data_IF_630538222774
#
_entry.id   IF_630538222774
#
_cell.length_a   1.000
_cell.length_b   1.000
_cell.length_c   1.000
_cell.angle_alpha   90.00
_cell.angle_beta   90.00
_cell.angle_gamma   90.00
#
_symmetry.space_group_name_H-M   'P 1'
#
loop_
_entity.id
_entity.type
_entity.pdbx_description
1 polymer ?
#
# COMPACT_ATOMS: atom_id res chain seq x y z
N UNK A 1 21.99 6.36 10.18
CA UNK A 1 20.86 6.05 9.95
C UNK A 1 19.65 6.55 10.66
N UNK A 2 19.21 7.44 10.19
CA UNK A 2 17.97 8.17 11.25
C UNK A 2 16.82 8.09 11.08
N UNK A 3 16.18 7.80 12.31
CA UNK A 3 14.70 7.32 12.43
C UNK A 3 14.12 8.59 13.55
N UNK A 4 12.94 9.04 12.89
CA UNK A 4 12.06 10.02 13.66
C UNK A 4 10.93 9.74 13.23
N UNK A 5 10.30 10.25 14.94
CA UNK A 5 8.64 9.08 14.83
C UNK A 5 7.52 10.74 14.70
N UNK A 6 6.29 10.27 14.45
CA UNK A 6 5.34 11.06 14.60
C UNK A 6 4.04 10.63 14.92
N UNK A 7 2.96 11.28 16.01
CA UNK A 7 1.73 11.62 16.61
C UNK A 7 0.81 12.23 15.74
N UNK A 8 -0.36 11.67 15.43
CA UNK A 8 -1.63 12.78 14.90
C UNK A 8 -2.74 12.61 16.08
N UNK A 9 -3.76 13.77 15.60
CA UNK A 9 -5.18 14.01 15.74
C UNK A 9 -5.89 14.98 15.47
N UNK A 10 -7.20 14.06 14.90
CA UNK A 10 -8.58 14.81 13.82
C UNK A 10 -9.84 14.80 14.99
N UNK A 11 -10.43 15.87 14.36
CA UNK A 11 -11.53 15.91 14.47
C UNK A 11 -12.79 16.21 13.51
N UNK A 12 -14.05 16.29 13.09
CA UNK A 12 -14.86 16.31 12.54
C UNK A 12 -16.56 16.75 13.09
N UNK A 13 -16.86 17.36 12.12
CA UNK A 13 -18.55 17.31 12.82
C UNK A 13 -19.32 18.21 11.45
N UNK A 14 -20.71 17.49 11.18
CA UNK A 14 -21.39 17.59 9.77
C UNK A 14 -22.52 18.66 9.97
N UNK A 15 -23.66 18.99 9.30
CA UNK A 15 -25.32 18.71 9.73
C UNK A 15 -25.72 20.14 9.68
N UNK A 16 -26.64 20.91 8.82
CA UNK A 16 -28.04 20.50 7.87
C UNK A 16 -29.00 20.82 8.04
N UNK A 17 -29.94 20.53 7.24
CA UNK A 17 -31.75 21.59 6.95
C UNK A 17 -31.80 22.34 5.83
N UNK A 18 -32.68 22.78 5.43
CA UNK A 18 -34.50 21.75 5.07
C UNK A 18 -35.13 22.70 4.79
N UNK A 19 -36.11 22.66 3.73
CA UNK A 19 -37.58 22.89 3.88
C UNK A 19 -38.33 22.56 2.50
N UNK A 20 -39.89 22.56 2.54
CA UNK A 20 -40.73 21.96 2.18
C UNK A 20 -41.62 23.07 1.15
N UNK A 21 -42.31 22.38 -0.25
CA UNK A 21 -43.73 22.56 -0.34
C UNK A 21 -44.08 22.64 -1.57
N UNK A 22 -45.25 21.31 -1.78
CA UNK A 22 -46.79 21.79 -2.71
C UNK A 22 -47.08 21.78 -3.57
N UNK A 23 -47.95 20.61 -4.43
CA UNK A 23 -48.97 20.42 -5.59
C UNK A 23 -48.35 19.89 -7.41
N UNK A 24 -49.33 18.86 -7.37
CA UNK A 24 -50.31 19.04 -8.80
C UNK A 24 -49.17 17.88 -9.61
N UNK A 25 -50.37 17.09 -10.15
CA UNK A 25 -50.06 15.45 -11.05
C UNK A 25 -50.52 16.30 -12.42
N UNK A 26 -49.79 16.25 -13.36
CA UNK A 26 -49.90 15.60 -14.48
C UNK A 26 -49.10 14.90 -15.59
N UNK A 27 -49.85 14.06 -15.96
CA UNK A 27 -49.16 13.07 -17.32
C UNK A 27 -47.94 13.80 -18.06
N UNK A 28 -46.67 13.45 -18.52
CA UNK A 28 -46.06 12.91 -18.84
C UNK A 28 -44.74 12.50 -18.41
N UNK A 29 -44.21 11.00 -18.98
CA UNK A 29 -43.93 10.08 -19.23
C UNK A 29 -42.01 10.80 -19.45
N UNK A 30 -41.88 11.98 -18.95
CA UNK A 30 -40.42 12.16 -18.67
C UNK A 30 -39.41 11.00 -18.01
N UNK A 31 -39.07 10.38 -17.94
CA UNK A 31 -37.91 9.61 -17.46
C UNK A 31 -36.62 10.21 -16.61
N UNK A 32 -37.68 10.79 -15.45
CA UNK A 32 -37.48 11.15 -14.30
C UNK A 32 -35.82 10.26 -13.64
N UNK A 33 -34.51 10.89 -14.05
CA UNK A 33 -33.40 10.61 -13.83
C UNK A 33 -33.79 10.93 -12.40
N UNK A 34 -34.39 9.94 -11.65
CA UNK A 34 -34.18 9.36 -10.23
C UNK A 34 -32.79 9.61 -9.67
N UNK A 35 -32.34 10.60 -9.43
CA UNK A 35 -30.93 10.84 -8.20
C UNK A 35 -31.44 10.28 -6.93
N UNK A 36 -31.89 9.02 -6.64
CA UNK A 36 -31.18 8.26 -5.67
C UNK A 36 -30.08 8.83 -4.82
N UNK A 37 -29.51 9.41 -4.05
CA UNK A 37 -28.67 9.27 -3.53
C UNK A 37 -28.25 8.41 -2.93
N UNK A 38 -28.50 7.06 -3.05
CA UNK A 38 -27.95 6.08 -2.83
C UNK A 38 -26.40 5.49 -3.23
N UNK A 39 -25.63 5.31 -2.47
CA UNK A 39 -23.85 5.18 -3.14
C UNK A 39 -24.27 4.28 -4.34
N UNK A 40 -23.57 4.20 -5.21
CA UNK A 40 -23.51 3.23 -6.41
C UNK A 40 -22.92 2.06 -5.68
N UNK A 41 -23.17 0.82 -6.33
CA UNK A 41 -22.32 -0.47 -5.78
C UNK A 41 -21.32 -0.09 -5.80
N UNK A 42 -20.46 -1.36 -4.76
CA UNK A 42 -18.83 -1.00 -4.76
C UNK A 42 -18.15 -1.72 -5.92
N UNK A 43 -18.92 -2.86 -6.86
CA UNK A 43 -18.78 -3.11 -8.17
C UNK A 43 -18.70 -2.10 -9.41
N UNK A 44 -19.47 -1.13 -9.63
CA UNK A 44 -19.03 0.04 -10.36
C UNK A 44 -17.57 0.76 -9.81
N UNK A 45 -17.18 0.25 -11.17
CA UNK A 45 -15.36 0.94 -11.52
C UNK A 45 -15.72 1.91 -11.99
N UNK A 46 -14.69 3.46 -11.64
CA UNK A 46 -14.41 4.42 -12.30
C UNK A 46 -14.28 3.62 -14.03
N UNK A 47 -14.33 4.59 -15.13
CA UNK A 47 -13.74 4.41 -16.65
C UNK A 47 -12.05 4.21 -15.88
N UNK A 48 -11.29 5.06 -15.12
CA UNK A 48 -9.69 4.81 -15.25
C UNK A 48 -9.56 3.48 -13.74
N UNK A 49 -10.43 3.24 -13.36
CA UNK A 49 -9.86 2.26 -12.08
C UNK A 49 -10.62 0.81 -13.77
N UNK A 50 -11.64 0.73 -14.33
CA UNK A 50 -11.91 -0.67 -14.82
C UNK A 50 -10.72 -0.83 -15.96
N UNK A 51 -9.99 0.76 -16.52
CA UNK A 51 -8.76 0.55 -17.66
C UNK A 51 -7.49 -0.37 -16.14
N UNK A 52 -7.12 0.17 -15.60
CA UNK A 52 -6.24 -0.54 -14.76
C UNK A 52 -5.99 -1.56 -14.09
N UNK A 53 -7.40 -1.93 -13.94
CA UNK A 53 -7.93 -3.73 -14.04
C UNK A 53 -7.70 -4.17 -14.89
N UNK A 54 -8.22 -4.15 -16.59
CA UNK A 54 -8.02 -4.66 -17.17
C UNK A 54 -6.37 -4.84 -18.04
N UNK A 55 -5.33 -3.59 -17.62
CA UNK A 55 -4.13 -3.66 -17.88
C UNK A 55 -3.22 -4.48 -16.74
N UNK A 56 -3.29 -4.83 -15.33
CA UNK A 56 -3.58 -5.62 -14.50
C UNK A 56 -3.31 -7.08 -14.99
N UNK A 57 -4.49 -7.17 -15.51
CA UNK A 57 -5.16 -8.65 -15.80
C UNK A 57 -4.01 -8.97 -16.72
N UNK A 58 -4.15 -8.53 -18.19
CA UNK A 58 -2.99 -8.82 -18.97
C UNK A 58 -1.64 -8.91 -18.83
N UNK A 59 -1.73 -7.92 -18.19
CA UNK A 59 0.10 -8.26 -17.39
C UNK A 59 0.17 -9.41 -16.78
N UNK A 60 -0.64 -9.77 -15.91
CA UNK A 60 -1.05 -10.91 -14.75
C UNK A 60 -0.44 -12.57 -15.22
N UNK A 61 -1.67 -12.32 -17.23
CA UNK A 61 -1.47 -13.47 -17.87
C UNK A 61 -0.26 -13.56 -18.95
N UNK A 62 -0.07 -12.31 -19.04
CA UNK A 62 1.11 -12.36 -20.14
C UNK A 62 2.54 -12.83 -19.37
N UNK A 63 2.73 -11.83 -17.88
CA UNK A 63 4.08 -12.04 -17.92
C UNK A 63 4.12 -12.52 -16.76
N UNK A 64 3.45 -12.75 -15.99
CA UNK A 64 3.20 -13.99 -14.79
C UNK A 64 3.23 -14.98 -14.75
N UNK A 65 1.93 -15.17 -15.15
CA UNK A 65 1.45 -17.28 -15.67
C UNK A 65 2.00 -17.83 -16.24
N UNK A 66 3.55 -17.52 -17.15
CA UNK A 66 4.56 -18.53 -17.58
C UNK A 66 5.35 -18.82 -16.71
N UNK A 67 5.71 -17.84 -15.37
CA UNK A 67 6.49 -18.09 -14.56
C UNK A 67 6.39 -18.56 -13.34
N UNK A 68 5.33 -19.03 -12.82
CA UNK A 68 4.49 -19.55 -11.95
C UNK A 68 5.41 -20.87 -11.65
N UNK A 69 5.14 -21.91 -12.08
CA UNK A 69 5.93 -22.93 -12.15
C UNK A 69 7.47 -23.13 -11.70
N UNK A 70 8.21 -22.20 -12.73
CA UNK A 70 9.64 -22.00 -11.95
C UNK A 70 9.87 -21.61 -10.69
N UNK A 71 9.08 -19.76 -10.88
CA UNK A 71 8.92 -19.71 -8.92
C UNK A 71 8.84 -20.13 -8.31
N UNK A 72 7.65 -21.33 -8.03
CA UNK A 72 7.25 -21.77 -6.82
C UNK A 72 8.79 -22.75 -6.60
N UNK A 73 9.42 -23.74 -7.86
CA UNK A 73 10.08 -24.94 -7.80
C UNK A 73 11.56 -23.90 -7.06
N UNK A 74 11.71 -23.06 -7.60
CA UNK A 74 12.65 -22.39 -7.34
C UNK A 74 12.73 -21.27 -6.29
N UNK A 75 11.84 -21.80 -5.58
CA UNK A 75 10.98 -20.39 -4.38
C UNK A 75 11.94 -19.14 -4.16
N UNK A 76 11.61 -18.58 -5.54
CA UNK A 76 12.71 -17.23 -5.80
C UNK A 76 11.42 -16.64 -6.71
N UNK A 77 11.08 -15.27 -6.63
CA UNK A 77 9.81 -14.00 -7.38
C UNK A 77 11.83 -14.00 -8.60
N UNK A 78 11.07 -14.22 -9.78
CA UNK A 78 11.98 -14.14 -10.95
C UNK A 78 12.57 -12.43 -11.23
N UNK A 79 13.80 -12.00 -11.09
CA UNK A 79 14.35 -10.84 -10.97
C UNK A 79 13.82 -9.55 -12.17
N UNK A 80 13.72 -10.34 -13.46
CA UNK A 80 13.35 -9.42 -14.61
C UNK A 80 11.94 -9.31 -14.25
N UNK A 81 11.01 -9.76 -13.57
CA UNK A 81 9.72 -9.97 -13.56
C UNK A 81 9.46 -8.92 -12.26
N UNK A 82 10.10 -8.59 -11.02
CA UNK A 82 10.28 -7.25 -10.19
C UNK A 82 10.88 -6.15 -11.09
N UNK A 83 11.33 -6.24 -12.13
CA UNK A 83 12.06 -4.75 -12.63
C UNK A 83 10.27 -4.74 -13.77
N UNK A 84 9.94 -6.09 -14.12
CA UNK A 84 8.81 -5.40 -14.70
C UNK A 84 7.12 -4.84 -14.39
N UNK A 85 7.64 -4.85 -13.31
CA UNK A 85 6.24 -4.72 -12.18
C UNK A 85 6.83 -2.84 -11.39
N UNK A 86 7.92 -2.47 -11.59
CA UNK A 86 8.48 -1.05 -11.43
C UNK A 86 8.48 -0.11 -12.69
N UNK A 87 8.40 -1.01 -13.87
CA UNK A 87 8.35 -0.01 -15.20
C UNK A 87 7.00 -0.07 -15.57
N UNK A 88 5.89 -0.72 -15.03
CA UNK A 88 4.51 -0.34 -15.56
C UNK A 88 3.80 0.02 -14.32
N UNK A 89 4.16 0.55 -13.25
CA UNK A 89 3.70 1.43 -12.20
C UNK A 89 3.46 0.53 -11.16
N UNK A 90 3.28 -0.63 -11.06
CA UNK A 90 2.51 -1.01 -10.15
C UNK A 90 2.88 -1.31 -8.87
N UNK A 91 4.15 -1.18 -8.82
CA UNK A 91 4.77 -0.71 -7.32
C UNK A 91 4.93 0.61 -6.40
N UNK A 92 4.01 1.51 -7.22
CA UNK A 92 4.12 2.76 -6.49
C UNK A 92 3.09 3.35 -7.08
N UNK A 93 1.65 2.78 -6.97
CA UNK A 93 0.19 3.16 -7.35
C UNK A 93 -0.17 4.50 -6.88
N UNK A 94 0.01 4.71 -5.83
CA UNK A 94 -0.19 5.97 -4.87
C UNK A 94 0.69 6.95 -4.47
N UNK A 95 1.76 6.67 -5.10
CA UNK A 95 2.78 7.85 -4.63
C UNK A 95 2.77 8.99 -5.62
N UNK A 96 2.51 9.90 -5.54
CA UNK A 96 2.77 11.38 -6.28
C UNK A 96 3.47 11.06 -7.20
N UNK A 97 3.24 11.77 -8.50
CA UNK A 97 4.28 11.89 -9.56
C UNK A 97 5.18 12.52 -9.35
N UNK A 98 5.04 13.57 -8.88
CA UNK A 98 6.43 13.78 -8.18
C UNK A 98 7.60 13.40 -8.14
N UNK A 99 7.26 12.47 -7.05
CA UNK A 99 8.16 11.06 -6.91
C UNK A 99 8.28 10.11 -7.70
N UNK A 100 7.27 9.97 -9.37
CA UNK A 100 7.63 9.10 -9.92
C UNK A 100 6.85 7.93 -9.65
N UNK A 101 5.57 8.24 -9.09
CA UNK A 101 4.28 7.11 -8.89
C UNK A 101 3.47 7.69 -9.99
N UNK A 102 2.27 7.03 -9.65
CA UNK A 102 1.03 7.36 -10.80
C UNK A 102 -0.03 8.34 -10.23
N UNK A 103 0.04 8.64 -8.98
CA UNK A 103 -0.80 9.60 -7.84
C UNK A 103 -2.49 8.62 -8.24
N UNK A 104 -2.22 7.17 -8.34
CA UNK A 104 -4.13 6.41 -8.60
C UNK A 104 -4.75 6.74 -7.36
N UNK A 105 -5.45 5.54 -7.06
CA UNK A 105 -6.64 5.97 -5.95
C UNK A 105 -6.14 4.61 -4.94
N UNK A 106 -6.34 4.55 -3.52
CA UNK A 106 -6.13 3.51 -3.27
C UNK A 106 -6.70 2.33 -3.31
N UNK A 107 -8.22 2.36 -4.19
CA UNK A 107 -8.86 0.91 -5.18
C UNK A 107 -7.93 0.56 -6.40
N UNK A 108 -7.39 1.68 -6.97
CA UNK A 108 -6.48 0.99 -7.96
C UNK A 108 -5.36 0.18 -7.38
N UNK A 109 -5.05 0.49 -6.24
CA UNK A 109 -3.93 -0.76 -5.52
C UNK A 109 -4.61 -2.11 -5.35
N UNK A 110 -5.79 -1.58 -4.27
CA UNK A 110 -6.67 -2.66 -3.88
C UNK A 110 -7.25 -4.07 -5.30
N UNK A 111 -7.54 -3.26 -6.58
CA UNK A 111 -8.00 -3.96 -7.95
C UNK A 111 -6.29 -4.36 -8.48
N UNK A 112 -5.29 -4.00 -8.37
CA UNK A 112 -4.00 -4.60 -8.98
C UNK A 112 -3.40 -5.53 -7.97
N UNK A 113 -3.86 -5.84 -6.83
CA UNK A 113 -3.36 -7.19 -5.96
C UNK A 113 -4.49 -7.74 -6.08
N UNK A 114 -5.64 -7.50 -6.04
CA UNK A 114 -6.99 -8.50 -6.70
C UNK A 114 -6.56 -9.12 -8.16
N UNK A 115 -6.39 -8.52 -9.22
CA UNK A 115 -5.93 -9.29 -10.45
C UNK A 115 -4.92 -10.08 -10.64
N UNK A 116 -3.30 -9.45 -9.94
CA UNK A 116 -2.56 -10.42 -9.87
C UNK A 116 -3.07 -11.26 -8.86
N UNK A 117 -3.29 -11.39 -8.09
CA UNK A 117 -3.45 -13.01 -7.07
C UNK A 117 -4.54 -13.77 -7.72
N UNK A 118 -5.34 -13.69 -8.82
CA UNK A 118 -5.70 -14.53 -9.48
C UNK A 118 -5.19 -15.35 -10.35
N UNK A 119 -3.70 -15.30 -10.20
CA UNK A 119 -2.45 -15.74 -11.23
C UNK A 119 -1.68 -16.19 -10.19
N UNK A 120 -1.15 -15.48 -9.81
CA UNK A 120 0.11 -15.53 -8.44
C UNK A 120 -0.23 -14.85 -7.32
N UNK A 121 -0.23 -15.25 -6.21
CA UNK A 121 -1.08 -14.86 -4.70
C UNK A 121 0.43 -14.10 -4.44
N UNK A 122 1.71 -15.23 -4.18
CA UNK A 122 2.61 -14.68 -3.99
C UNK A 122 3.70 -13.60 -4.84
N UNK A 123 3.42 -13.27 -5.93
CA UNK A 123 3.14 -12.26 -6.80
C UNK A 123 2.55 -10.98 -6.24
N UNK A 124 1.11 -11.22 -5.85
CA UNK A 124 0.71 -10.10 -5.22
C UNK A 124 0.93 -10.03 -3.97
N UNK A 125 1.73 -10.55 -3.23
CA UNK A 125 1.90 -9.92 -1.83
C UNK A 125 3.33 -9.09 -1.85
N UNK A 126 3.76 -9.19 -2.89
CA UNK A 126 4.96 -8.38 -3.21
C UNK A 126 5.07 -7.15 -3.50
N UNK A 127 4.13 -7.04 -4.40
CA UNK A 127 3.07 -5.64 -4.89
C UNK A 127 1.99 -5.16 -3.74
N UNK A 128 1.31 -5.54 -3.03
CA UNK A 128 0.66 -5.36 -1.73
C UNK A 128 1.66 -4.65 -0.87
N UNK A 129 2.89 -5.54 -0.15
CA UNK A 129 3.63 -4.84 0.52
C UNK A 129 4.57 -3.70 0.22
N UNK A 130 4.72 -3.88 -1.05
CA UNK A 130 5.25 -2.56 -1.27
C UNK A 130 4.36 -1.21 -1.16
N UNK A 131 3.13 -1.71 -2.03
CA UNK A 131 2.53 -0.37 -1.54
C UNK A 131 1.89 -0.41 -0.35
N UNK A 132 0.81 -1.20 0.18
CA UNK A 132 0.03 -0.74 1.12
C UNK A 132 0.66 -0.69 2.45
N UNK A 133 1.70 -1.44 2.45
CA UNK A 133 2.71 -1.02 3.86
C UNK A 133 4.19 0.45 3.29
N UNK A 134 4.97 -0.60 2.54
CA UNK A 134 6.29 0.25 2.34
C UNK A 134 5.91 1.81 1.77
N UNK A 135 4.99 1.78 0.97
CA UNK A 135 5.07 3.37 0.53
C UNK A 135 4.13 4.12 1.36
N UNK A 136 3.13 3.61 1.54
CA UNK A 136 2.40 4.54 2.70
C UNK A 136 3.26 4.49 4.27
N UNK A 137 4.35 4.13 4.60
CA UNK A 137 4.83 4.40 5.77
C UNK A 137 5.43 6.06 5.19
N UNK A 138 6.00 6.21 4.45
CA UNK A 138 6.55 7.70 3.99
C UNK A 138 5.17 8.21 3.61
N UNK A 139 4.64 8.13 2.75
CA UNK A 139 3.25 8.95 2.56
C UNK A 139 3.07 9.55 3.75
N UNK A 140 2.13 8.74 4.92
CA UNK A 140 1.56 8.95 6.03
C UNK A 140 2.37 9.52 7.08
N UNK A 141 3.39 9.05 7.35
CA UNK A 141 4.92 9.37 8.22
C UNK A 141 6.31 10.24 8.18
N UNK A 142 6.38 10.30 6.78
CA UNK A 142 8.05 10.20 6.25
C UNK A 142 8.00 12.07 6.28
N UNK A 143 8.95 12.74 6.85
CA UNK A 143 9.10 14.06 6.55
C UNK A 143 9.58 14.44 5.07
N UNK A 144 9.43 15.59 4.79
CA UNK A 144 10.03 16.15 3.55
C UNK A 144 11.27 15.54 2.65
N UNK A 145 12.14 15.43 3.82
CA UNK A 145 13.98 15.16 3.40
C UNK A 145 13.59 13.63 2.97
N UNK A 146 13.14 12.73 4.37
CA UNK A 146 13.15 11.13 3.58
C UNK A 146 11.87 11.14 2.32
N UNK A 147 10.47 12.05 2.34
CA UNK A 147 9.89 11.74 0.86
C UNK A 147 10.50 12.13 -0.10
N UNK A 148 11.50 12.94 -0.51
CA UNK A 148 11.90 13.10 -1.42
C UNK A 148 13.15 12.64 -1.87
N UNK A 149 13.74 11.38 -0.77
CA UNK A 149 14.99 10.51 -1.14
C UNK A 149 14.46 9.07 -1.49
N UNK A 150 13.49 8.56 -0.91
CA UNK A 150 12.87 7.22 -1.09
C UNK A 150 11.63 7.08 -1.77
N UNK A 151 10.66 8.06 -1.46
CA UNK A 151 10.07 7.97 -2.67
C UNK A 151 10.28 7.44 -4.25
N UNK A 152 11.21 8.52 -4.77
CA UNK A 152 11.62 8.05 -6.35
C UNK A 152 12.33 6.51 -6.22
N UNK A 153 12.97 6.20 -5.29
CA UNK A 153 13.54 5.17 -5.18
C UNK A 153 12.79 3.39 -5.44
N UNK A 154 11.45 4.08 -4.47
CA UNK A 154 10.24 3.18 -4.36
C UNK A 154 9.74 2.77 -5.43
N UNK A 155 9.38 4.13 -6.36
CA UNK A 155 8.65 3.98 -7.36
C UNK A 155 9.36 3.64 -8.98
N UNK A 156 10.91 3.44 -8.69
CA UNK A 156 11.57 3.07 -9.84
C UNK A 156 12.43 1.52 -9.40
N UNK A 157 12.74 1.34 -8.37
CA UNK A 157 13.87 -0.03 -8.61
C UNK A 157 14.18 -0.87 -7.11
N UNK A 158 13.41 -0.39 -6.10
CA UNK A 158 14.07 -0.36 -4.54
C UNK A 158 12.63 -1.07 -4.15
N UNK A 159 12.71 -2.33 -3.98
CA UNK A 159 11.96 -3.05 -3.11
C UNK A 159 12.43 -2.64 -1.33
N UNK A 160 11.00 -3.11 -0.87
CA UNK A 160 10.71 -2.79 0.26
C UNK A 160 10.18 -3.79 1.45
N UNK A 161 11.06 -3.77 2.53
CA UNK A 161 10.64 -4.82 3.73
C UNK A 161 9.90 -4.23 5.26
N UNK A 162 8.52 -4.48 5.63
CA UNK A 162 8.66 -3.95 7.03
C UNK A 162 9.09 -5.19 7.48
N UNK A 163 9.27 -4.79 8.68
CA UNK A 163 10.14 -5.45 9.85
C UNK A 163 9.54 -5.18 11.43
N UNK A 164 8.23 -6.16 11.52
CA UNK A 164 7.56 -5.83 12.76
C UNK A 164 7.73 -7.32 13.37
N UNK A 165 7.46 -8.27 13.32
CA UNK A 165 7.28 -9.28 14.00
C UNK A 165 8.68 -10.31 14.22
N UNK A 166 8.63 -10.57 15.95
CA UNK A 166 9.73 -11.42 15.80
C UNK A 166 9.44 -12.50 17.01
N UNK A 167 10.79 -13.64 16.63
CA UNK A 167 10.36 -15.13 17.07
C UNK A 167 8.82 -14.96 18.62
N UNK A 168 9.30 -13.77 19.19
CA UNK A 168 8.44 -14.10 20.78
C UNK A 168 7.24 -12.62 20.61
N UNK A 169 7.03 -12.46 19.57
CA UNK A 169 6.13 -11.38 18.89
C UNK A 169 5.59 -11.29 18.04
N UNK A 170 4.41 -12.12 17.75
CA UNK A 170 3.82 -12.43 16.56
C UNK A 170 2.36 -11.40 16.88
N UNK A 171 0.91 -11.75 17.17
CA UNK A 171 0.15 -11.65 17.28
C UNK A 171 0.08 -10.06 18.70
N UNK A 172 0.91 -10.83 19.32
CA UNK A 172 1.32 -9.59 20.40
C UNK A 172 2.47 -8.86 19.45
N UNK A 173 1.84 -7.82 18.97
CA UNK A 173 3.36 -7.23 18.11
C UNK A 173 3.72 -5.94 18.71
N UNK A 174 3.77 -5.65 19.94
CA UNK A 174 3.66 -4.51 20.91
C UNK A 174 4.96 -5.42 21.70
N UNK A 175 4.72 -6.51 22.00
CA UNK A 175 5.48 -7.17 23.32
C UNK A 175 7.57 -7.24 22.16
N UNK A 176 7.47 -6.33 21.36
CA UNK A 176 8.71 -7.10 20.63
C UNK A 176 9.71 -5.92 21.32
N UNK A 177 10.83 -6.93 20.93
CA UNK A 177 11.88 -7.15 21.75
C UNK A 177 13.32 -6.35 21.58
N UNK A 178 13.14 -6.22 19.51
CA UNK A 178 13.94 -5.38 19.33
C UNK A 178 14.28 -3.92 19.73
N UNK A 179 15.37 -3.55 20.30
CA UNK A 179 15.69 -1.77 20.94
C UNK A 179 16.61 -1.17 19.90
N UNK A 180 16.04 -0.18 20.26
CA UNK A 180 16.96 1.39 19.25
C UNK A 180 17.21 2.52 20.93
N UNK A 181 18.58 2.30 20.90
CA UNK A 181 19.10 2.81 22.25
C UNK A 181 19.83 3.89 21.01
N UNK A 182 19.55 5.44 21.71
CA UNK A 182 20.32 6.70 20.90
C UNK A 182 21.33 6.60 21.37
N UNK A 183 22.80 6.70 20.52
CA UNK A 183 23.84 7.59 20.50
C UNK A 183 24.48 8.51 19.97
N UNK A 184 24.33 9.56 20.53
CA UNK A 184 24.64 10.86 19.63
C UNK A 184 23.37 11.13 18.73
N UNK A 185 23.46 11.02 17.18
CA UNK A 185 22.80 11.60 16.30
C UNK A 185 22.32 10.37 15.40
N UNK A 186 22.32 9.40 15.98
CA UNK A 186 22.44 7.88 15.77
C UNK A 186 21.92 6.96 16.61
N UNK A 187 20.89 5.51 15.92
CA UNK A 187 20.69 4.56 17.31
C UNK A 187 21.40 3.56 16.86
N UNK A 188 21.74 2.60 17.63
CA UNK A 188 21.76 1.18 17.34
C UNK A 188 20.70 0.39 17.60
N UNK A 189 20.66 -0.42 16.39
CA UNK A 189 19.49 -1.18 16.52
C UNK A 189 19.77 -2.43 16.91
N UNK A 190 19.24 -3.27 17.95
CA UNK A 190 19.79 -4.69 18.76
C UNK A 190 18.56 -5.68 18.48
N UNK A 191 18.52 -6.65 17.78
CA UNK A 191 17.09 -7.59 18.00
C UNK A 191 17.17 -8.45 16.97
N UNK A 192 16.39 -8.91 16.95
CA UNK A 192 15.97 -10.26 15.36
C UNK A 192 14.33 -9.73 14.81
N UNK A 193 13.77 -10.46 13.73
CA UNK A 193 12.94 -9.83 12.79
C UNK A 193 12.65 -11.23 12.56
N UNK A 194 11.39 -12.08 12.31
CA UNK A 194 11.51 -12.89 12.14
C UNK A 194 9.96 -12.82 10.94
N UNK A 195 10.05 -13.55 9.91
CA UNK A 195 8.94 -13.90 8.58
C UNK A 195 8.59 -12.51 8.37
N UNK A 196 9.87 -11.61 7.42
CA UNK A 196 10.27 -10.75 6.59
C UNK A 196 9.85 -10.95 5.32
N UNK A 197 9.35 -10.85 4.65
CA UNK A 197 8.68 -10.81 3.37
C UNK A 197 9.46 -9.86 2.48
N UNK A 198 9.86 -10.14 1.47
CA UNK A 198 11.11 -9.86 0.50
C UNK A 198 12.40 -8.90 1.31
N UNK A 199 12.76 -10.04 2.39
CA UNK A 199 14.21 -9.60 3.08
C UNK A 199 15.07 -9.94 2.17
N UNK A 200 15.13 -10.51 1.38
CA UNK A 200 16.16 -11.40 0.76
C UNK A 200 16.59 -10.29 -0.56
N UNK A 201 15.33 -9.45 -0.77
CA UNK A 201 15.79 -8.41 -2.13
C UNK A 201 15.39 -6.90 -2.38
N UNK A 202 15.20 -6.66 -0.80
CA UNK A 202 14.75 -5.46 -0.54
C UNK A 202 15.70 -4.57 0.17
N UNK A 203 15.81 -2.89 -0.76
CA UNK A 203 16.62 -2.02 -0.61
C UNK A 203 16.48 -1.45 0.60
N UNK A 204 14.95 -1.08 1.56
CA UNK A 204 14.91 -0.29 2.34
C UNK A 204 14.16 -1.32 3.70
N UNK A 205 14.48 -1.23 4.81
CA UNK A 205 13.81 -1.41 5.73
C UNK A 205 13.01 -1.10 7.09
N UNK A 206 11.87 -1.24 6.89
CA UNK A 206 11.61 -0.31 8.02
C UNK A 206 11.56 -1.22 9.07
N UNK A 207 12.37 -0.93 9.82
CA UNK A 207 12.45 -1.75 11.19
C UNK A 207 11.46 -1.22 12.22
N UNK A 208 10.56 -1.71 13.02
CA UNK A 208 10.43 -1.19 14.29
C UNK A 208 11.04 -1.98 15.90
N UNK A 209 11.47 -0.70 16.47
CA UNK A 209 12.45 -0.99 17.38
C UNK A 209 11.84 -0.21 18.79
N UNK A 210 11.85 -0.78 19.83
CA UNK A 210 11.87 0.35 21.11
C UNK A 210 13.06 1.17 21.30
N UNK A 211 12.51 2.34 21.75
CA UNK A 211 13.41 3.44 21.84
C UNK A 211 13.48 3.40 23.68
N UNK A 212 12.42 2.94 24.21
CA UNK A 212 12.22 3.22 25.63
C UNK A 212 11.82 1.62 26.48
N UNK A 213 12.33 0.22 26.32
CA UNK A 213 11.96 -0.87 27.11
C UNK A 213 11.09 -0.78 28.14
N UNK A 214 11.92 0.45 29.19
CA UNK A 214 11.07 0.59 30.61
C UNK A 214 9.80 1.18 30.58
N UNK A 215 9.25 1.15 29.61
CA UNK A 215 7.62 1.63 29.41
C UNK A 215 6.54 1.06 28.81
N UNK A 216 7.37 0.01 28.52
CA UNK A 216 6.61 -1.36 27.90
C UNK A 216 5.46 -1.61 29.19
N UNK A 217 4.00 -1.53 29.24
CA UNK A 217 3.19 -1.98 30.31
C UNK A 217 2.35 -3.42 30.02
#
# INVERSE_FOLDING_TARGET
MRSIILRSQLKTSLFVNGFNNFTSCSNNYKLRRNHTNAPSPLSILSEDEQFFKETVRKFSQDQIAPLIKKMDKEHKIDDELVKKLFENGFMAIEIDQEYGGSGSSFMSSTLTVEEIAKVDPSVSVLVDLQNTLGNNVLLKVGNKEQKEKYLPRLAQDTVSSFCLSEPSSGSDAFALKTTAKKDGDYYYINGTKMWISNSDIAGIFYVFANTDPSKVK
#
